data_IF_149278306823
#
_entry.id   IF_149278306823
#
_cell.length_a   1.000
_cell.length_b   1.000
_cell.length_c   1.000
_cell.angle_alpha   90.00
_cell.angle_beta   90.00
_cell.angle_gamma   90.00
#
_symmetry.space_group_name_H-M   'P 1'
#
loop_
_entity.id
_entity.type
_entity.pdbx_description
1 polymer ?
#
# COMPACT_ATOMS: atom_id res chain seq x y z
N UNK A 1 6.11 16.64 -3.63
CA UNK A 1 6.51 16.43 -1.74
C UNK A 1 6.51 14.76 -1.43
N UNK A 2 7.00 13.81 -0.65
CA UNK A 2 7.49 13.40 0.12
C UNK A 2 6.24 13.28 1.29
N UNK A 3 5.09 12.32 1.69
CA UNK A 3 3.39 12.18 2.23
C UNK A 3 4.13 11.63 4.03
N UNK A 4 5.12 11.78 4.61
CA UNK A 4 4.91 11.16 5.78
C UNK A 4 3.80 10.78 6.35
N UNK A 5 3.81 9.49 6.65
CA UNK A 5 2.86 8.89 7.52
C UNK A 5 3.45 8.86 8.70
N UNK A 6 2.34 8.75 9.89
CA UNK A 6 2.29 8.70 11.51
C UNK A 6 1.61 8.08 12.26
N UNK A 7 1.98 7.27 13.04
CA UNK A 7 0.92 6.30 13.93
C UNK A 7 -0.05 7.29 14.92
N UNK A 8 -0.77 7.11 15.90
CA UNK A 8 -1.54 7.68 16.95
C UNK A 8 -0.68 8.16 17.97
N UNK A 9 0.34 7.12 18.35
CA UNK A 9 1.32 7.31 19.43
C UNK A 9 2.29 9.04 18.81
N UNK A 10 2.61 8.74 17.49
CA UNK A 10 3.66 10.34 17.08
C UNK A 10 2.67 11.22 16.74
N UNK A 11 1.40 10.96 16.38
CA UNK A 11 0.61 12.43 16.57
C UNK A 11 0.67 12.56 18.02
N UNK A 12 0.27 11.84 18.60
CA UNK A 12 -0.25 12.57 20.17
C UNK A 12 1.38 13.35 20.34
N UNK A 13 2.56 12.50 20.51
CA UNK A 13 4.16 13.09 20.65
C UNK A 13 4.37 14.48 20.33
N UNK A 14 3.75 14.72 18.79
CA UNK A 14 3.49 15.95 18.21
C UNK A 14 2.72 16.60 18.35
N UNK A 15 1.56 16.78 19.18
CA UNK A 15 0.76 17.88 19.60
C UNK A 15 1.12 18.03 21.03
N UNK A 16 1.58 17.06 22.15
CA UNK A 16 2.11 17.65 22.86
C UNK A 16 3.81 18.24 22.77
N UNK A 17 4.11 18.24 21.66
CA UNK A 17 5.47 18.99 21.72
C UNK A 17 4.63 20.34 21.48
N UNK A 18 4.14 20.49 20.66
CA UNK A 18 3.16 21.72 20.09
C UNK A 18 2.55 22.18 21.11
N UNK A 19 2.19 21.86 22.56
CA UNK A 19 1.47 22.23 23.53
C UNK A 19 1.29 23.70 23.76
N UNK A 20 2.20 24.51 23.40
CA UNK A 20 2.61 25.96 23.09
C UNK A 20 2.55 27.17 21.92
N UNK A 21 1.27 26.42 21.12
CA UNK A 21 1.64 27.05 19.72
C UNK A 21 0.33 27.73 20.54
N UNK A 22 0.58 29.21 19.41
CA UNK A 22 -0.40 30.11 19.29
C UNK A 22 -0.83 30.35 18.01
N UNK A 23 -2.22 30.54 17.31
CA UNK A 23 -3.41 30.02 18.17
C UNK A 23 -2.79 28.45 18.64
N UNK A 24 -4.02 28.00 19.36
CA UNK A 24 -3.78 26.42 19.83
C UNK A 24 -3.91 25.57 18.73
N UNK A 25 -3.89 24.49 18.59
CA UNK A 25 -3.77 23.37 17.35
C UNK A 25 -5.48 23.33 17.28
N UNK A 26 -5.67 23.06 18.30
CA UNK A 26 -7.93 23.24 17.64
C UNK A 26 -8.26 24.03 16.98
N UNK A 27 -7.89 25.14 17.16
CA UNK A 27 -8.23 26.36 16.50
C UNK A 27 -7.76 26.43 15.17
N UNK A 28 -6.45 25.80 14.84
CA UNK A 28 -5.82 25.99 13.64
C UNK A 28 -6.83 24.84 13.18
N UNK A 29 -6.72 23.44 13.41
CA UNK A 29 -7.30 21.92 12.98
C UNK A 29 -8.77 22.76 12.32
N UNK A 30 -9.46 23.08 13.38
CA UNK A 30 -11.23 23.58 13.05
C UNK A 30 -11.10 24.85 12.10
N UNK A 31 -10.06 25.69 12.18
CA UNK A 31 -10.22 26.82 10.79
C UNK A 31 -9.94 26.18 9.60
N UNK A 32 -8.57 25.11 9.62
CA UNK A 32 -8.47 24.50 8.24
C UNK A 32 -9.54 23.48 7.58
N UNK A 33 -10.39 22.97 8.66
CA UNK A 33 -11.66 22.38 8.63
C UNK A 33 -12.76 23.26 8.28
N UNK A 34 -13.01 24.21 8.15
CA UNK A 34 -14.34 25.45 8.04
C UNK A 34 -13.40 25.49 7.05
N UNK A 35 -12.70 25.67 6.61
CA UNK A 35 -12.39 26.68 4.94
C UNK A 35 -12.80 25.06 4.10
N UNK A 36 -12.50 24.15 4.33
CA UNK A 36 -12.78 22.93 3.08
C UNK A 36 -14.61 22.98 3.50
N UNK A 37 -14.92 22.84 4.39
CA UNK A 37 -16.38 23.02 4.85
C UNK A 37 -16.98 24.00 3.85
N UNK A 38 -16.80 24.88 4.12
CA UNK A 38 -17.13 26.31 3.17
C UNK A 38 -17.06 25.95 1.88
N UNK A 39 -16.17 25.67 1.21
CA UNK A 39 -15.87 24.65 -0.10
C UNK A 39 -17.03 24.09 -0.52
N UNK A 40 -17.24 23.11 0.26
CA UNK A 40 -18.14 21.71 -0.14
C UNK A 40 -19.44 21.87 -0.06
N UNK A 41 -19.96 22.82 1.22
CA UNK A 41 -21.29 23.65 1.38
C UNK A 41 -21.57 24.58 -0.04
N UNK A 42 -21.12 24.24 -0.93
CA UNK A 42 -21.59 25.41 -2.07
C UNK A 42 -22.85 25.76 -2.16
N UNK A 43 -24.14 25.72 -1.47
CA UNK A 43 -25.01 26.57 -1.58
C UNK A 43 -25.67 26.78 -0.23
N UNK A 44 -25.20 28.39 0.25
CA UNK A 44 -25.52 28.31 1.76
C UNK A 44 -27.32 28.56 2.16
N UNK A 45 -27.85 28.38 1.29
CA UNK A 45 -28.98 28.29 1.39
C UNK A 45 -29.79 26.79 2.31
N UNK A 46 -28.94 26.25 2.01
CA UNK A 46 -28.83 24.31 2.30
C UNK A 46 -28.32 24.41 4.05
N UNK A 47 -29.23 24.04 4.96
CA UNK A 47 -28.27 23.74 6.38
C UNK A 47 -27.15 22.58 5.93
N UNK A 48 -26.35 23.32 7.28
CA UNK A 48 -25.11 22.13 7.58
C UNK A 48 -25.56 22.02 9.15
N UNK A 49 -25.00 19.89 8.52
CA UNK A 49 -25.04 19.07 10.04
C UNK A 49 -23.92 19.30 10.28
N UNK A 50 -23.17 19.69 11.69
CA UNK A 50 -22.10 19.49 12.12
C UNK A 50 -22.63 18.48 13.63
N UNK A 51 -21.91 17.08 13.60
CA UNK A 51 -21.32 16.15 14.15
C UNK A 51 -20.57 16.04 15.19
N UNK A 52 -20.98 16.60 16.78
CA UNK A 52 -19.55 16.86 17.35
C UNK A 52 -19.28 15.40 18.78
N UNK A 53 -18.57 14.88 18.50
CA UNK A 53 -18.39 14.02 20.00
C UNK A 53 -17.75 14.09 20.99
N UNK A 54 -17.52 13.76 21.60
CA UNK A 54 -17.00 14.09 23.74
C UNK A 54 -15.64 14.27 23.65
N UNK A 55 -15.04 14.44 22.42
CA UNK A 55 -13.20 14.29 22.71
C UNK A 55 -12.72 16.03 21.58
N UNK A 56 -11.87 15.59 21.55
CA UNK A 56 -10.66 16.50 20.70
C UNK A 56 -11.47 16.77 19.15
N UNK A 57 -11.67 15.82 18.64
CA UNK A 57 -12.82 15.82 17.49
C UNK A 57 -13.74 16.31 17.36
N UNK A 58 -14.57 16.30 18.54
CA UNK A 58 -15.40 17.26 18.40
C UNK A 58 -15.77 18.51 19.05
N UNK A 59 -14.40 18.81 19.50
CA UNK A 59 -13.91 20.72 19.81
C UNK A 59 -13.32 20.87 18.57
N UNK A 60 -12.73 20.07 17.98
CA UNK A 60 -12.57 20.87 16.19
C UNK A 60 -13.83 21.09 15.40
N UNK A 61 -14.59 20.14 15.56
CA UNK A 61 -16.48 20.57 14.84
C UNK A 61 -17.00 21.38 15.67
N UNK A 62 -16.42 21.96 16.44
CA UNK A 62 -17.20 23.03 17.44
C UNK A 62 -16.65 24.32 16.69
N UNK A 63 -15.35 24.83 16.91
CA UNK A 63 -14.54 25.64 16.00
C UNK A 63 -15.39 25.31 14.71
N UNK A 64 -15.89 24.26 14.00
CA UNK A 64 -15.78 24.60 12.43
C UNK A 64 -17.21 25.19 12.96
N UNK A 65 -18.16 25.20 13.87
CA UNK A 65 -19.90 25.36 13.99
C UNK A 65 -19.08 26.86 14.33
N UNK A 66 -18.62 27.61 14.91
CA UNK A 66 -18.27 28.84 14.86
C UNK A 66 -18.13 29.53 13.89
N UNK A 67 -16.92 29.24 13.58
CA UNK A 67 -16.56 29.64 11.71
C UNK A 67 -17.68 29.99 10.69
N UNK A 68 -18.24 28.62 10.42
CA UNK A 68 -19.15 28.99 9.81
C UNK A 68 -20.61 29.71 10.12
N UNK A 69 -20.90 29.68 11.02
CA UNK A 69 -22.20 30.73 11.82
C UNK A 69 -21.36 32.14 11.38
N UNK A 70 -20.33 32.38 11.29
CA UNK A 70 -19.50 33.37 11.33
C UNK A 70 -19.72 33.97 10.06
N UNK A 71 -19.43 32.75 9.01
CA UNK A 71 -19.80 33.04 7.68
C UNK A 71 -21.27 32.79 6.40
N UNK A 72 -21.74 33.01 8.07
CA UNK A 72 -23.25 32.90 7.80
C UNK A 72 -23.98 31.90 6.73
N UNK A 73 -23.03 30.87 7.18
CA UNK A 73 -23.99 29.43 7.17
C UNK A 73 -25.21 28.75 7.73
N UNK A 74 -26.17 28.31 7.44
CA UNK A 74 -27.44 27.68 8.67
C UNK A 74 -26.43 26.58 9.27
N UNK A 75 -26.23 26.57 10.31
CA UNK A 75 -25.27 25.33 11.17
C UNK A 75 -26.45 25.14 12.42
N UNK A 76 -26.54 23.34 11.69
CA UNK A 76 -27.36 22.91 13.13
C UNK A 76 -25.43 21.93 13.63
N UNK A 77 -25.45 22.31 15.15
CA UNK A 77 -24.97 21.27 15.77
C UNK A 77 -25.26 20.77 16.25
N UNK A 78 -25.12 19.20 16.38
CA UNK A 78 -25.18 17.68 16.82
C UNK A 78 -24.01 17.61 17.73
N UNK A 79 -24.28 17.68 19.24
CA UNK A 79 -23.39 17.53 20.75
C UNK A 79 -23.64 16.42 21.28
N UNK A 80 -24.54 15.48 20.53
CA UNK A 80 -25.33 14.12 21.90
C UNK A 80 -25.55 13.17 20.51
N UNK A 81 -25.78 12.27 20.71
CA UNK A 81 -26.22 10.74 19.39
C UNK A 81 -27.37 10.76 19.60
N UNK A 82 -28.15 11.58 19.15
CA UNK A 82 -29.73 11.75 19.30
C UNK A 82 -29.41 11.63 17.89
N UNK A 83 -30.50 11.07 16.94
CA UNK A 83 -30.58 11.80 15.58
C UNK A 83 -31.57 12.68 15.44
N UNK A 84 -30.87 13.43 14.48
CA UNK A 84 -31.53 14.83 13.87
C UNK A 84 -32.47 14.60 13.59
N UNK A 85 -33.44 15.96 12.81
CA UNK A 85 -34.39 16.20 12.00
C UNK A 85 -34.18 15.35 10.89
N UNK A 86 -34.99 14.76 9.83
CA UNK A 86 -35.24 14.44 8.44
C UNK A 86 -34.98 15.00 7.73
N UNK A 87 -34.20 15.95 7.37
CA UNK A 87 -33.96 16.87 6.16
C UNK A 87 -33.09 17.01 5.01
N UNK A 88 -32.79 17.43 3.91
CA UNK A 88 -32.00 17.43 3.30
C UNK A 88 -30.98 18.57 3.81
N UNK A 89 -29.46 17.83 4.03
CA UNK A 89 -28.58 18.74 4.04
C UNK A 89 -27.81 19.07 3.05
N UNK A 90 -27.21 20.45 3.27
CA UNK A 90 -26.28 20.77 2.01
C UNK A 90 -24.82 20.28 2.25
N UNK A 91 -24.23 20.00 3.63
CA UNK A 91 -23.23 19.02 4.16
C UNK A 91 -23.50 18.50 5.47
N UNK A 92 -22.72 17.42 5.59
CA UNK A 92 -22.22 16.78 6.95
C UNK A 92 -21.25 17.01 7.42
N UNK A 93 -20.70 17.68 8.46
CA UNK A 93 -19.55 17.07 8.52
C UNK A 93 -19.49 16.48 10.51
N UNK A 94 -18.69 15.39 9.71
CA UNK A 94 -18.20 14.30 10.67
C UNK A 94 -17.16 14.45 11.83
N UNK A 95 -17.57 14.54 12.96
CA UNK A 95 -16.54 15.26 14.19
C UNK A 95 -16.69 14.37 15.13
N UNK A 96 -17.45 13.01 15.28
CA UNK A 96 -17.72 12.56 16.28
C UNK A 96 -16.17 11.50 16.95
N UNK A 97 -16.06 10.69 16.18
CA UNK A 97 -14.88 9.87 16.34
C UNK A 97 -13.67 10.42 15.48
N UNK A 98 -12.03 10.56 16.76
CA UNK A 98 -11.22 11.06 15.75
C UNK A 98 -9.96 9.91 15.95
N UNK A 99 -8.82 10.09 16.12
CA UNK A 99 -7.69 9.04 15.96
C UNK A 99 -7.44 8.48 17.43
N UNK A 100 -8.36 8.54 18.63
CA UNK A 100 -8.22 8.06 20.05
C UNK A 100 -9.31 6.89 20.09
N UNK A 101 -10.01 6.67 18.87
CA UNK A 101 -11.00 5.06 18.99
C UNK A 101 -10.84 3.89 19.37
N UNK A 102 -11.01 3.16 20.36
CA UNK A 102 -10.20 1.81 21.04
C UNK A 102 -11.43 0.93 20.82
N UNK A 103 -12.75 1.07 20.60
CA UNK A 103 -14.02 0.63 21.19
C UNK A 103 -15.09 0.77 19.61
N UNK A 104 -15.56 -0.53 19.40
CA UNK A 104 -16.87 -0.68 18.20
C UNK A 104 -17.73 0.48 18.52
N UNK A 105 -18.25 1.34 17.68
CA UNK A 105 -19.35 1.94 17.82
C UNK A 105 -20.55 1.18 17.51
N UNK A 106 -21.12 1.28 18.63
CA UNK A 106 -22.33 0.63 19.08
C UNK A 106 -23.87 1.43 19.31
N UNK A 107 -24.95 1.31 20.03
CA UNK A 107 -26.20 1.96 19.99
C UNK A 107 -26.31 3.12 19.17
N UNK A 108 -26.34 4.00 20.01
CA UNK A 108 -27.05 5.38 19.21
C UNK A 108 -25.83 6.01 18.51
N UNK A 109 -24.49 5.87 18.98
CA UNK A 109 -23.89 6.24 17.62
C UNK A 109 -23.73 5.26 16.76
N UNK A 110 -23.86 4.13 16.40
CA UNK A 110 -23.97 3.80 15.40
C UNK A 110 -25.41 4.43 14.83
N UNK A 111 -26.39 4.25 15.12
CA UNK A 111 -27.32 4.80 14.38
C UNK A 111 -27.19 6.11 13.66
N UNK A 112 -26.05 7.35 14.58
CA UNK A 112 -25.98 8.03 14.10
C UNK A 112 -25.11 7.99 12.44
N UNK A 113 -24.18 7.33 12.30
CA UNK A 113 -23.41 6.65 11.58
C UNK A 113 -23.72 6.46 10.54
N UNK A 114 -24.79 5.37 10.74
CA UNK A 114 -26.05 4.80 9.59
C UNK A 114 -26.85 6.19 9.39
N UNK A 115 -27.11 6.84 9.62
CA UNK A 115 -27.93 8.13 9.74
C UNK A 115 -27.05 9.36 8.28
N UNK A 116 -25.92 9.75 8.95
CA UNK A 116 -24.46 9.85 8.24
C UNK A 116 -24.79 9.20 6.89
N UNK A 117 -24.55 8.04 6.65
CA UNK A 117 -24.07 7.24 5.45
C UNK A 117 -25.23 6.83 4.82
N UNK A 118 -26.31 7.59 4.91
CA UNK A 118 -28.03 7.35 4.24
C UNK A 118 -27.96 8.66 3.39
N UNK A 119 -26.94 10.43 3.73
CA UNK A 119 -27.28 11.17 3.55
C UNK A 119 -26.57 11.74 1.67
N UNK A 120 -27.30 12.79 1.01
CA UNK A 120 -27.02 12.81 -0.98
C UNK A 120 -25.81 13.50 -0.51
N UNK A 121 -25.82 14.49 0.44
CA UNK A 121 -24.37 15.62 0.31
C UNK A 121 -23.27 15.34 0.61
N UNK A 122 -22.21 15.72 0.42
CA UNK A 122 -20.94 15.80 1.00
C UNK A 122 -20.97 15.81 1.99
N UNK A 123 -19.87 14.40 2.67
CA UNK A 123 -20.07 14.29 3.96
C UNK A 123 -18.18 14.63 4.45
N UNK A 124 -17.99 15.53 5.37
CA UNK A 124 -16.48 15.60 5.44
C UNK A 124 -15.98 15.15 6.92
N UNK A 125 -15.60 14.27 7.13
CA UNK A 125 -14.94 13.65 8.12
C UNK A 125 -13.64 14.27 8.52
N UNK A 126 -13.52 14.56 9.66
CA UNK A 126 -12.32 15.49 10.43
C UNK A 126 -11.89 14.75 10.66
N UNK A 127 -10.10 14.67 10.74
CA UNK A 127 -9.41 13.99 11.65
C UNK A 127 -9.42 12.44 10.92
N UNK A 128 -10.20 11.44 11.11
CA UNK A 128 -9.96 10.25 10.09
C UNK A 128 -11.76 10.21 10.30
N UNK A 129 -12.37 9.31 9.53
CA UNK A 129 -13.86 8.77 9.60
C UNK A 129 -14.10 8.02 10.87
N UNK A 130 -15.23 8.53 11.50
CA UNK A 130 -15.60 8.16 12.51
C UNK A 130 -16.27 6.78 12.48
N UNK A 131 -15.30 6.07 13.49
CA UNK A 131 -15.50 4.47 13.20
C UNK A 131 -14.51 4.32 12.51
N UNK A 132 -13.48 4.58 11.83
CA UNK A 132 -12.29 3.54 11.49
C UNK A 132 -11.04 4.04 12.07
N UNK A 133 -10.45 2.86 12.54
CA UNK A 133 -9.01 2.61 13.48
C UNK A 133 -7.91 2.91 12.52
N UNK A 134 -7.29 4.04 13.37
CA UNK A 134 -6.41 5.07 12.59
C UNK A 134 -5.12 4.49 12.75
N UNK A 135 -4.38 3.77 12.79
CA UNK A 135 -3.50 2.84 13.08
C UNK A 135 -3.49 1.72 11.85
N UNK A 136 -4.57 1.32 11.81
CA UNK A 136 -5.18 -0.20 11.26
C UNK A 136 -5.76 -0.19 9.72
N UNK A 137 -6.45 0.95 9.75
CA UNK A 137 -7.70 1.09 8.73
C UNK A 137 -8.98 0.18 8.99
N UNK A 138 -9.38 -0.65 9.99
CA UNK A 138 -10.08 -1.53 10.29
C UNK A 138 -11.33 -1.14 10.54
N UNK A 139 -12.28 -1.45 10.21
CA UNK A 139 -13.94 -0.54 10.94
C UNK A 139 -14.09 -1.24 12.02
N UNK A 140 -14.24 0.08 13.07
CA UNK A 140 -14.48 -0.68 14.51
C UNK A 140 -16.40 -0.56 14.76
N UNK A 141 -16.82 -1.63 14.40
CA UNK A 141 -18.39 -1.49 14.85
C UNK A 141 -19.32 -0.71 13.16
N UNK A 142 -19.51 0.29 13.59
CA UNK A 142 -19.98 1.05 12.43
C UNK A 142 -19.18 2.29 12.03
N UNK A 143 -18.71 2.47 10.80
CA UNK A 143 -17.90 3.28 10.19
C UNK A 143 -18.49 4.53 8.97
N UNK A 144 -18.35 5.32 9.46
CA UNK A 144 -18.96 7.06 8.44
C UNK A 144 -18.37 6.88 7.05
N UNK A 145 -19.14 6.54 5.96
CA UNK A 145 -18.10 6.81 4.56
C UNK A 145 -18.48 8.51 4.18
N UNK A 146 -17.50 8.59 4.39
CA UNK A 146 -16.94 10.05 4.17
C UNK A 146 -16.96 10.56 2.35
N UNK A 147 -16.99 11.72 1.66
CA UNK A 147 -16.72 11.62 0.53
C UNK A 147 -15.50 12.40 0.55
N UNK A 148 -14.93 13.29 1.87
CA UNK A 148 -14.00 14.02 1.97
C UNK A 148 -13.16 13.89 3.73
N UNK A 149 -12.20 13.73 3.69
CA UNK A 149 -11.10 13.63 4.86
C UNK A 149 -10.86 14.85 4.70
N UNK A 150 -10.36 15.72 6.49
CA UNK A 150 -9.19 16.39 6.34
C UNK A 150 -8.11 16.08 7.83
N UNK A 151 -7.36 15.74 7.19
CA UNK A 151 -6.38 14.68 8.47
C UNK A 151 -5.24 15.95 8.68
N UNK A 152 -5.13 15.95 10.11
CA UNK A 152 -4.13 16.62 10.98
C UNK A 152 -2.86 16.49 10.66
N UNK A 153 -1.98 17.14 10.92
CA UNK A 153 -0.64 17.17 11.10
C UNK A 153 0.47 16.05 9.98
N UNK A 154 -0.21 15.42 9.41
CA UNK A 154 0.14 14.18 8.36
C UNK A 154 -0.91 13.16 8.22
N UNK A 155 -0.70 12.38 7.53
CA UNK A 155 -1.29 11.03 7.15
C UNK A 155 -1.34 9.99 8.27
N UNK A 156 -2.81 9.13 8.61
CA UNK A 156 -2.01 7.81 9.52
C UNK A 156 -2.48 6.90 8.52
N UNK A 157 -1.89 5.37 9.08
CA UNK A 157 -1.76 4.09 8.39
C UNK A 157 -3.09 3.82 7.89
N UNK A 158 -4.19 3.80 8.78
CA UNK A 158 -5.68 3.85 8.97
C UNK A 158 -6.38 4.73 7.34
N UNK A 159 -6.03 5.45 7.12
CA UNK A 159 -6.36 6.18 5.66
C UNK A 159 -6.53 5.57 4.87
N UNK A 160 -5.08 5.05 4.44
CA UNK A 160 -4.29 4.13 3.12
C UNK A 160 -4.51 2.44 3.04
N UNK A 161 -4.66 1.85 4.08
CA UNK A 161 -4.87 0.66 4.19
C UNK A 161 -6.12 0.17 4.51
N UNK A 162 -6.48 -1.40 4.14
CA UNK A 162 -7.55 -2.37 4.99
C UNK A 162 -8.91 -1.83 4.06
N UNK A 163 -9.46 -1.25 5.36
CA UNK A 163 -10.92 -0.34 4.87
C UNK A 163 -11.17 1.21 4.49
N UNK A 164 -9.89 1.51 5.12
CA UNK A 164 -9.62 3.23 4.91
C UNK A 164 -9.79 3.66 3.34
N UNK A 165 -9.42 3.19 2.05
CA UNK A 165 -9.64 3.74 1.36
C UNK A 165 -11.16 3.99 0.82
N UNK A 166 -11.88 2.98 1.66
CA UNK A 166 -13.25 3.32 0.80
C UNK A 166 -14.19 3.94 1.89
N UNK A 167 -13.68 4.00 2.82
CA UNK A 167 -14.59 5.44 4.07
C UNK A 167 -13.90 6.91 3.90
N UNK A 168 -12.96 7.30 3.21
CA UNK A 168 -12.37 8.04 3.31
C UNK A 168 -12.38 9.17 2.54
N UNK A 169 -12.65 8.60 1.30
CA UNK A 169 -13.27 9.72 -0.17
C UNK A 169 -11.64 10.69 -0.60
N UNK A 170 -11.96 12.07 -0.75
CA UNK A 170 -10.77 12.14 -1.02
C UNK A 170 -10.01 13.22 0.15
N UNK A 171 -8.42 12.81 0.66
CA UNK A 171 -7.86 13.08 1.40
C UNK A 171 -7.35 14.05 1.63
N UNK A 172 -7.36 15.78 2.88
CA UNK A 172 -6.67 16.51 2.86
C UNK A 172 -6.05 16.42 4.26
N UNK A 173 -4.67 16.87 3.39
CA UNK A 173 -3.30 17.16 4.45
C UNK A 173 -3.62 18.51 5.05
N UNK A 174 -3.74 18.75 6.62
CA UNK A 174 -3.30 20.30 6.97
C UNK A 174 -2.47 19.71 7.93
N UNK A 175 -1.42 20.64 8.11
CA UNK A 175 -0.10 20.32 8.34
C UNK A 175 0.28 20.71 9.81
N UNK A 176 -0.85 21.98 10.25
CA UNK A 176 -1.94 23.18 10.96
C UNK A 176 -0.22 23.69 11.35
N UNK A 177 0.40 24.16 10.32
CA UNK A 177 1.62 25.30 10.58
C UNK A 177 2.95 24.88 11.21
N UNK A 178 2.94 23.12 11.74
CA UNK A 178 3.77 23.02 12.64
C UNK A 178 5.52 22.44 11.55
N UNK A 179 6.50 22.39 11.78
CA UNK A 179 7.87 22.40 10.85
C UNK A 179 7.43 20.58 10.82
N UNK A 180 8.30 20.64 9.89
CA UNK A 180 8.50 18.87 9.60
C UNK A 180 8.54 18.10 10.49
N UNK A 181 8.15 17.15 10.73
CA UNK A 181 8.81 16.06 11.73
C UNK A 181 9.57 14.74 11.50
N UNK A 182 10.11 14.11 12.06
CA UNK A 182 10.95 13.07 12.06
C UNK A 182 9.66 11.97 11.34
N UNK A 183 10.01 11.49 10.43
CA UNK A 183 8.66 10.23 9.45
C UNK A 183 9.66 9.22 9.80
N UNK A 184 8.84 7.60 9.84
CA UNK A 184 9.70 6.45 9.58
C UNK A 184 8.92 6.02 8.39
N UNK A 185 7.85 6.23 8.21
CA UNK A 185 7.06 5.88 6.87
C UNK A 185 6.72 6.81 6.27
N UNK A 186 6.25 6.83 5.20
CA UNK A 186 6.18 7.80 3.76
C UNK A 186 5.15 6.62 2.74
N UNK A 187 4.24 7.25 2.22
CA UNK A 187 3.46 7.37 1.25
C UNK A 187 4.83 6.70 -0.10
N UNK A 188 4.21 5.49 -0.61
CA UNK A 188 5.31 5.09 -1.66
C UNK A 188 5.47 5.61 -2.78
N UNK A 189 6.11 6.53 -3.28
CA UNK A 189 6.28 7.62 -4.49
C UNK A 189 7.79 7.37 -5.11
N UNK A 190 7.88 7.87 -6.50
CA UNK A 190 8.44 8.16 -7.41
C UNK A 190 9.75 9.05 -6.53
N UNK A 191 9.34 10.17 -6.08
CA UNK A 191 9.75 11.27 -5.91
C UNK A 191 10.71 11.23 -4.34
N UNK A 192 10.29 9.92 -3.74
CA UNK A 192 11.69 9.28 -2.80
C UNK A 192 13.10 8.95 -3.30
N UNK A 193 13.05 8.76 -4.19
CA UNK A 193 14.35 7.99 -4.97
C UNK A 193 14.44 9.04 -6.80
N UNK A 194 14.61 10.49 -6.43
CA UNK A 194 14.93 11.16 -7.35
C UNK A 194 15.98 10.67 -8.38
N UNK A 195 17.30 10.79 -7.68
CA UNK A 195 18.44 10.19 -7.92
C UNK A 195 19.06 8.19 -8.71
N UNK A 196 17.55 7.94 -8.65
CA UNK A 196 17.46 6.48 -9.14
C UNK A 196 16.80 6.24 -10.37
N UNK A 197 16.09 7.43 -10.95
CA UNK A 197 15.46 7.62 -11.91
C UNK A 197 16.06 8.28 -13.15
N UNK A 198 17.18 8.01 -13.08
CA UNK A 198 17.98 8.86 -14.42
C UNK A 198 17.97 7.77 -15.75
N UNK A 199 17.83 8.63 -16.97
CA UNK A 199 18.43 8.09 -18.16
C UNK A 199 19.31 7.33 -18.61
N UNK A 200 19.57 6.55 -19.12
CA UNK A 200 20.40 5.72 -19.60
C UNK A 200 21.45 6.25 -20.53
N UNK A 201 22.24 6.11 -19.94
CA UNK A 201 23.34 6.93 -21.29
C UNK A 201 23.45 6.31 -22.56
N UNK A 202 23.54 6.90 -23.56
CA UNK A 202 24.05 5.81 -25.32
C UNK A 202 24.62 4.90 -25.61
N UNK A 203 25.45 4.80 -24.60
CA UNK A 203 26.40 3.51 -24.43
C UNK A 203 26.16 2.56 -23.61
N UNK A 204 24.68 2.18 -23.76
CA UNK A 204 24.20 1.48 -22.48
C UNK A 204 24.10 -0.10 -23.24
N UNK A 205 24.73 -1.16 -22.57
CA UNK A 205 24.32 -2.21 -23.71
C UNK A 205 23.34 -3.25 -22.49
N UNK A 206 23.47 -4.35 -23.22
CA UNK A 206 22.95 -5.38 -22.47
C UNK A 206 23.53 -5.99 -20.48
N UNK A 207 24.66 -6.05 -20.82
CA UNK A 207 25.37 -6.65 -19.84
C UNK A 207 25.35 -5.55 -18.21
N UNK A 208 24.99 -4.16 -18.87
CA UNK A 208 24.79 -3.01 -17.99
C UNK A 208 23.15 -3.14 -17.15
N UNK A 209 22.65 -3.77 -18.10
CA UNK A 209 21.17 -3.77 -17.55
C UNK A 209 20.72 -5.17 -16.56
N UNK A 210 22.33 -6.06 -16.45
CA UNK A 210 22.15 -6.82 -15.99
C UNK A 210 21.34 -8.35 -16.25
N UNK A 211 21.52 -9.36 -15.35
CA UNK A 211 20.81 -10.93 -15.71
C UNK A 211 19.94 -11.09 -14.93
N UNK A 212 18.88 -11.56 -15.06
CA UNK A 212 18.15 -12.24 -14.19
C UNK A 212 17.39 -13.48 -14.65
N UNK A 213 17.65 -14.23 -13.00
CA UNK A 213 17.04 -15.88 -13.60
C UNK A 213 15.17 -15.77 -13.04
N UNK A 214 14.44 -16.06 -13.04
CA UNK A 214 13.34 -17.03 -12.73
C UNK A 214 13.13 -18.45 -12.73
N UNK A 215 12.87 -18.45 -11.19
CA UNK A 215 12.89 -20.28 -10.74
C UNK A 215 11.12 -20.41 -10.49
N UNK A 216 10.81 -21.19 -11.27
CA UNK A 216 9.11 -21.21 -10.90
C UNK A 216 8.82 -22.47 -11.95
N UNK A 217 7.51 -22.18 -12.39
CA UNK A 217 6.75 -22.78 -13.72
C UNK A 217 6.95 -24.87 -13.40
N UNK A 218 6.13 -25.42 -12.27
CA UNK A 218 6.00 -26.25 -12.37
C UNK A 218 4.91 -26.99 -13.21
N UNK A 219 4.47 -28.15 -13.63
CA UNK A 219 3.68 -28.93 -14.32
C UNK A 219 2.31 -28.29 -14.01
N UNK A 220 1.97 -27.38 -15.05
CA UNK A 220 0.28 -26.81 -15.45
C UNK A 220 0.36 -24.95 -14.51
N UNK A 221 1.83 -24.53 -13.84
CA UNK A 221 1.60 -23.52 -13.71
C UNK A 221 3.14 -22.90 -14.17
N UNK A 222 3.43 -22.80 -15.52
CA UNK A 222 4.20 -22.38 -15.91
C UNK A 222 3.98 -20.98 -16.44
N UNK A 223 2.84 -20.69 -16.58
CA UNK A 223 2.28 -18.95 -16.88
C UNK A 223 2.48 -18.19 -15.98
N UNK A 224 3.13 -18.67 -14.81
CA UNK A 224 3.58 -17.83 -14.04
C UNK A 224 4.82 -17.11 -13.35
N UNK A 225 6.07 -18.29 -13.79
CA UNK A 225 7.18 -18.44 -14.17
C UNK A 225 7.41 -17.03 -15.35
N UNK A 226 6.25 -17.61 -16.80
CA UNK A 226 6.45 -16.58 -17.97
C UNK A 226 6.06 -14.86 -17.66
N UNK A 227 5.12 -14.59 -16.76
CA UNK A 227 4.37 -13.86 -16.61
C UNK A 227 5.48 -12.94 -15.66
N UNK A 228 6.14 -13.13 -14.67
CA UNK A 228 7.61 -12.39 -14.13
C UNK A 228 8.62 -12.81 -15.06
N UNK A 229 8.57 -13.49 -15.90
CA UNK A 229 9.68 -13.42 -17.26
C UNK A 229 9.71 -11.94 -18.20
N UNK A 230 8.14 -11.64 -18.70
CA UNK A 230 7.92 -10.79 -19.27
C UNK A 230 7.88 -9.80 -18.76
N UNK A 231 7.53 -9.81 -17.37
CA UNK A 231 7.85 -8.09 -16.99
C UNK A 231 8.60 -7.93 -16.56
N UNK A 232 9.70 -8.58 -15.83
CA UNK A 232 11.25 -8.44 -16.22
C UNK A 232 12.12 -7.54 -17.37
N UNK A 233 11.37 -8.75 -18.28
CA UNK A 233 11.82 -7.89 -19.71
C UNK A 233 11.74 -6.77 -20.39
N UNK A 234 10.28 -6.31 -19.71
CA UNK A 234 9.44 -5.15 -20.67
C UNK A 234 9.95 -3.97 -19.71
N UNK A 235 10.55 -4.30 -18.35
CA UNK A 235 11.12 -3.25 -17.14
C UNK A 235 12.15 -3.21 -17.28
N UNK A 236 13.27 -3.72 -18.36
CA UNK A 236 14.62 -3.29 -18.90
C UNK A 236 15.72 -4.12 -18.62
N UNK A 237 15.65 -5.48 -17.68
CA UNK A 237 16.45 -6.17 -17.45
C UNK A 237 17.45 -6.75 -18.58
N UNK A 238 18.05 -7.01 -18.93
CA UNK A 238 19.38 -7.22 -20.23
C UNK A 238 19.23 -8.80 -20.82
N UNK A 239 18.85 -9.60 -19.83
CA UNK A 239 18.67 -11.24 -20.27
C UNK A 239 17.71 -11.76 -19.11
N UNK A 240 17.21 -12.13 -19.17
CA UNK A 240 15.95 -12.61 -18.58
C UNK A 240 15.80 -14.44 -18.66
N UNK A 241 16.42 -15.07 -18.02
CA UNK A 241 16.67 -16.57 -17.69
C UNK A 241 15.45 -17.54 -17.30
N UNK A 242 14.16 -17.95 -17.89
CA UNK A 242 13.06 -18.54 -17.07
C UNK A 242 13.21 -19.77 -16.66
N UNK A 243 13.77 -20.66 -15.59
CA UNK A 243 14.24 -21.74 -15.00
C UNK A 243 12.77 -22.01 -14.84
N UNK A 244 12.38 -23.36 -15.76
CA UNK A 244 11.30 -24.23 -15.42
C UNK A 244 11.62 -25.16 -14.68
N UNK A 245 10.40 -25.83 -13.63
CA UNK A 245 10.70 -27.29 -13.12
C UNK A 245 10.48 -28.55 -14.13
N UNK A 246 9.53 -28.17 -14.51
CA UNK A 246 8.92 -28.73 -16.10
C UNK A 246 9.48 -27.48 -17.46
N UNK A 247 10.05 -28.26 -17.45
CA UNK A 247 10.61 -27.72 -18.88
C UNK A 247 10.08 -28.28 -20.66
N UNK A 248 8.90 -28.39 -20.67
CA UNK A 248 8.07 -28.84 -21.50
C UNK A 248 8.45 -27.09 -22.67
N UNK A 249 8.78 -26.25 -22.31
CA UNK A 249 8.22 -25.04 -23.14
C UNK A 249 9.77 -25.53 -23.72
N UNK A 250 9.75 -24.81 -25.33
CA UNK A 250 11.32 -24.59 -25.96
C UNK A 250 11.31 -23.10 -26.11
N UNK A 251 10.21 -22.45 -26.18
CA UNK A 251 10.10 -20.46 -26.52
C UNK A 251 8.76 -20.23 -26.27
N UNK A 252 8.75 -18.93 -25.42
CA UNK A 252 7.36 -18.22 -25.35
C UNK A 252 7.53 -17.52 -26.78
N UNK A 253 5.88 -18.16 -27.46
CA UNK A 253 5.90 -17.20 -28.53
C UNK A 253 5.50 -15.94 -28.66
N UNK A 254 5.03 -15.69 -26.99
CA UNK A 254 4.84 -13.78 -27.10
C UNK A 254 5.61 -13.26 -26.75
N UNK A 255 6.92 -13.57 -26.38
CA UNK A 255 8.39 -12.57 -25.58
C UNK A 255 9.39 -13.77 -26.25
N UNK A 256 10.19 -14.29 -27.56
CA UNK A 256 10.65 -15.19 -27.29
C UNK A 256 12.10 -14.49 -27.26
N UNK A 257 12.49 -13.77 -26.89
CA UNK A 257 13.46 -12.98 -25.85
C UNK A 257 13.47 -13.65 -24.81
N UNK A 258 12.50 -14.18 -24.21
CA UNK A 258 12.99 -15.17 -23.33
C UNK A 258 14.05 -16.20 -23.12
N UNK A 259 15.20 -16.39 -22.30
CA UNK A 259 15.44 -17.57 -22.68
C UNK A 259 15.21 -18.67 -21.38
N UNK A 260 14.19 -19.98 -21.94
CA UNK A 260 14.05 -20.76 -21.43
C UNK A 260 15.15 -21.72 -21.37
N UNK A 261 15.20 -22.43 -19.94
CA UNK A 261 16.00 -23.47 -19.72
C UNK A 261 15.35 -24.52 -18.29
N UNK A 262 16.02 -25.59 -18.13
CA UNK A 262 15.66 -26.28 -16.80
C UNK A 262 16.17 -25.01 -15.85
N UNK A 263 14.96 -25.35 -14.66
CA UNK A 263 15.74 -24.36 -13.49
C UNK A 263 17.36 -25.03 -12.73
N UNK A 264 17.58 -25.65 -12.67
CA UNK A 264 19.07 -25.55 -12.31
C UNK A 264 20.04 -25.02 -13.54
N UNK A 265 20.31 -24.82 -14.79
CA UNK A 265 20.82 -24.54 -15.94
C UNK A 265 20.38 -23.22 -15.48
N UNK A 266 19.30 -22.57 -15.13
CA UNK A 266 19.18 -20.92 -15.03
C UNK A 266 20.08 -20.69 -13.79
N UNK A 267 19.81 -21.11 -13.29
CA UNK A 267 20.30 -20.44 -11.55
C UNK A 267 22.16 -21.08 -12.00
N UNK A 268 22.80 -21.62 -13.01
CA UNK A 268 24.32 -21.74 -13.30
C UNK A 268 24.33 -20.55 -13.93
N UNK A 269 23.48 -20.01 -14.35
CA UNK A 269 24.09 -18.34 -15.51
C UNK A 269 24.75 -17.59 -14.50
N UNK A 270 25.44 -16.31 -15.23
CA UNK A 270 25.89 -15.73 -14.64
C UNK A 270 24.66 -14.46 -14.80
N UNK A 271 24.31 -14.32 -13.07
CA UNK A 271 23.40 -13.76 -12.86
C UNK A 271 23.50 -12.75 -11.89
N UNK A 272 22.34 -11.47 -12.16
CA UNK A 272 22.81 -10.51 -10.79
C UNK A 272 21.38 -10.83 -9.94
N UNK A 273 20.46 -10.92 -10.38
CA UNK A 273 19.23 -11.26 -9.38
C UNK A 273 18.89 -12.92 -9.58
N UNK A 274 17.62 -12.86 -8.49
CA UNK A 274 16.81 -14.18 -8.91
C UNK A 274 15.22 -13.75 -8.49
N UNK A 275 14.43 -13.91 -8.62
CA UNK A 275 12.99 -14.67 -8.66
C UNK A 275 13.25 -15.90 -8.18
N UNK A 276 12.27 -16.57 -7.15
CA UNK A 276 12.04 -17.46 -7.20
C UNK A 276 10.68 -18.01 -6.25
N UNK A 277 9.68 -18.38 -6.74
CA UNK A 277 8.17 -19.28 -6.48
C UNK A 277 7.55 -19.06 -7.09
N UNK A 278 7.05 -18.30 -8.26
CA UNK A 278 6.33 -17.53 -9.20
C UNK A 278 5.74 -19.03 -9.59
N UNK A 279 5.16 -20.34 -9.52
CA UNK A 279 4.42 -21.52 -9.92
C UNK A 279 5.19 -22.42 -9.87
N UNK A 280 6.45 -22.50 -8.64
CA UNK A 280 6.74 -23.68 -8.31
C UNK A 280 6.92 -24.53 -7.82
N UNK A 281 5.87 -24.65 -7.48
CA UNK A 281 5.25 -25.84 -6.93
C UNK A 281 5.67 -26.04 -5.16
N UNK A 282 5.42 -27.48 -4.73
CA UNK A 282 6.10 -27.59 -3.19
C UNK A 282 6.79 -29.05 -3.01
N UNK A 283 7.23 -29.40 -4.41
CA UNK A 283 7.96 -30.66 -4.27
C UNK A 283 9.48 -30.26 -3.38
N UNK A 284 10.14 -31.82 -3.37
CA UNK A 284 11.35 -31.49 -2.75
C UNK A 284 12.21 -31.02 -3.82
N UNK A 285 12.05 -30.96 -4.66
CA UNK A 285 12.90 -30.56 -5.72
C UNK A 285 12.35 -28.97 -6.14
N UNK A 286 11.71 -28.55 -5.64
CA UNK A 286 11.12 -27.20 -5.57
C UNK A 286 11.81 -26.50 -4.20
N UNK A 287 11.55 -27.66 -3.07
CA UNK A 287 12.34 -27.15 -1.66
C UNK A 287 13.79 -26.99 -2.02
N UNK A 288 14.64 -27.57 -2.47
CA UNK A 288 15.79 -27.97 -3.13
C UNK A 288 16.33 -26.44 -3.83
N UNK A 289 15.72 -26.14 -4.78
CA UNK A 289 16.12 -24.98 -5.69
C UNK A 289 15.88 -23.61 -4.76
N UNK A 290 14.72 -23.61 -3.95
CA UNK A 290 14.47 -22.54 -2.80
C UNK A 290 16.37 -22.03 -1.61
N UNK A 291 16.91 -23.77 -1.53
CA UNK A 291 17.71 -23.67 -0.42
C UNK A 291 18.76 -23.09 -1.53
N UNK A 292 19.21 -23.88 -2.33
CA UNK A 292 20.05 -23.38 -3.39
C UNK A 292 20.03 -21.99 -3.68
N UNK A 293 18.80 -21.13 -3.50
CA UNK A 293 18.99 -19.58 -4.19
C UNK A 293 18.96 -18.79 -2.85
N UNK A 294 18.85 -19.65 -1.63
CA UNK A 294 19.01 -18.90 -0.42
C UNK A 294 20.52 -18.98 0.36
N UNK A 295 20.67 -19.96 -0.39
CA UNK A 295 22.26 -20.68 -0.30
C UNK A 295 23.22 -19.24 -1.29
N UNK A 296 22.91 -18.57 -1.93
CA UNK A 296 23.16 -17.70 -3.75
C UNK A 296 24.03 -16.53 -2.53
N UNK A 297 24.77 -15.67 -3.15
CA UNK A 297 24.55 -14.13 -2.72
C UNK A 297 24.22 -13.27 -3.73
N UNK A 298 23.41 -13.64 -4.19
CA UNK A 298 22.26 -13.02 -5.51
C UNK A 298 21.43 -12.19 -4.83
N UNK A 299 21.16 -11.11 -4.63
CA UNK A 299 19.86 -10.45 -4.43
C UNK A 299 18.55 -11.21 -4.89
N UNK A 300 17.35 -11.46 -4.48
CA UNK A 300 16.04 -12.15 -4.20
C UNK A 300 15.25 -11.68 -3.81
N UNK A 301 14.01 -11.72 -4.97
CA UNK A 301 12.92 -12.06 -4.72
C UNK A 301 12.26 -13.07 -4.08
N UNK A 302 11.48 -13.54 -3.26
CA UNK A 302 10.84 -14.68 -3.06
C UNK A 302 9.49 -14.38 -2.67
N UNK A 303 8.08 -15.53 -3.60
CA UNK A 303 7.05 -14.92 -3.97
C UNK A 303 6.07 -16.31 -4.05
N UNK A 304 4.89 -16.14 -3.87
CA UNK A 304 4.28 -17.76 -3.40
C UNK A 304 4.47 -18.79 -3.56
N UNK A 305 5.19 -20.35 -4.34
CA UNK A 305 5.01 -21.12 -3.67
C UNK A 305 6.48 -21.02 -2.66
N UNK A 306 8.14 -20.35 -2.87
CA UNK A 306 9.11 -19.95 -2.44
C UNK A 306 8.68 -20.21 -1.08
N UNK A 307 7.39 -19.02 -0.49
CA UNK A 307 7.35 -18.40 0.76
C UNK A 307 6.33 -19.33 1.59
N UNK A 308 5.40 -20.27 1.11
CA UNK A 308 4.62 -21.58 1.50
C UNK A 308 6.20 -23.00 2.00
N UNK A 309 6.80 -23.15 1.04
CA UNK A 309 7.92 -24.05 1.87
C UNK A 309 8.93 -23.07 2.53
N UNK A 310 9.33 -21.90 2.70
CA UNK A 310 9.66 -21.48 3.77
C UNK A 310 9.00 -21.46 5.13
N UNK A 311 7.60 -21.24 4.77
CA UNK A 311 7.08 -20.88 5.66
C UNK A 311 6.78 -22.41 6.88
N UNK A 312 6.89 -23.87 6.06
CA UNK A 312 7.07 -25.00 6.24
C UNK A 312 8.68 -25.43 7.11
N UNK A 313 9.09 -25.43 6.02
CA UNK A 313 10.85 -25.66 6.72
C UNK A 313 11.53 -24.20 7.63
N UNK A 314 11.52 -25.10 8.63
CA UNK A 314 12.68 -24.15 9.56
C UNK A 314 13.86 -24.19 8.98
N UNK A 315 14.63 -24.72 8.42
CA UNK A 315 15.84 -24.77 7.46
C UNK A 315 15.85 -23.46 6.90
N UNK A 316 14.72 -23.64 6.19
CA UNK A 316 14.56 -22.77 4.95
C UNK A 316 14.33 -20.97 5.45
N UNK A 317 13.45 -20.95 6.83
CA UNK A 317 13.73 -20.10 7.26
C UNK A 317 15.10 -19.46 7.86
N UNK A 318 15.37 -20.33 8.57
CA UNK A 318 16.94 -19.79 9.15
C UNK A 318 17.70 -19.81 7.76
N UNK A 319 17.61 -19.96 6.93
CA UNK A 319 18.77 -19.77 5.85
C UNK A 319 18.45 -18.52 5.40
N UNK A 320 17.21 -18.47 4.60
CA UNK A 320 16.45 -16.74 4.51
C UNK A 320 16.63 -16.04 6.00
N UNK A 321 16.86 -15.85 7.32
CA UNK A 321 16.93 -14.64 7.75
C UNK A 321 18.18 -14.37 8.03
N UNK A 322 19.31 -15.37 7.94
CA UNK A 322 20.50 -15.39 7.87
C UNK A 322 21.26 -15.08 6.42
N UNK A 323 20.35 -14.77 5.25
CA UNK A 323 21.20 -13.83 4.46
C UNK A 323 22.00 -12.45 4.41
N UNK A 324 22.57 -12.22 3.52
CA UNK A 324 23.36 -10.88 3.93
C UNK A 324 23.05 -10.13 2.41
N UNK A 325 22.67 -10.78 1.32
CA UNK A 325 21.96 -9.93 0.20
C UNK A 325 20.99 -9.87 0.43
N UNK A 326 20.26 -8.98 -0.79
CA UNK A 326 18.99 -8.53 -0.84
C UNK A 326 18.14 -8.87 -0.97
N UNK A 327 17.28 -9.28 -0.10
CA UNK A 327 16.04 -10.51 0.00
C UNK A 327 14.64 -9.20 0.14
N UNK A 328 13.34 -9.64 -0.88
CA UNK A 328 12.26 -9.17 -0.74
C UNK A 328 11.55 -10.25 -0.32
N UNK A 329 10.69 -10.14 0.24
CA UNK A 329 9.58 -11.01 0.26
C UNK A 329 8.13 -10.65 -0.27
N UNK A 330 7.41 -11.19 -0.95
CA UNK A 330 6.04 -10.61 -1.45
C UNK A 330 4.77 -11.19 -1.13
N UNK A 331 4.32 -11.20 0.68
CA UNK A 331 3.30 -12.44 0.63
C UNK A 331 1.94 -11.68 0.64
N UNK A 332 0.79 -12.28 -0.05
CA UNK A 332 -0.22 -11.89 0.41
C UNK A 332 -0.80 -12.35 1.53
N UNK A 333 -1.61 -12.10 2.74
CA UNK A 333 -2.48 -12.16 3.90
C UNK A 333 -2.20 -13.73 4.16
N UNK A 334 -2.52 -13.90 3.82
CA UNK A 334 -2.44 -15.49 4.10
C UNK A 334 -0.95 -16.53 3.90
N UNK A 335 -0.39 -16.39 3.09
CA UNK A 335 1.43 -16.40 3.13
C UNK A 335 1.84 -15.91 4.33
N UNK A 336 1.55 -14.47 4.61
CA UNK A 336 1.99 -13.87 5.91
C UNK A 336 1.95 -14.56 7.04
N UNK A 337 0.31 -15.21 7.23
CA UNK A 337 0.12 -15.40 8.40
C UNK A 337 0.52 -17.14 8.79
N UNK A 338 0.89 -17.95 7.55
CA UNK A 338 1.55 -19.33 7.32
C UNK A 338 3.12 -19.03 7.93
N UNK A 339 3.77 -17.80 7.28
CA UNK A 339 5.24 -17.39 7.82
C UNK A 339 5.36 -16.85 9.37
N UNK A 340 4.44 -16.23 9.81
CA UNK A 340 4.19 -15.80 11.34
C UNK A 340 4.11 -16.73 12.22
N UNK A 341 2.99 -18.03 11.83
CA UNK A 341 2.46 -18.62 12.19
C UNK A 341 1.03 -18.64 13.31
N UNK A 342 0.35 -17.54 12.26
CA UNK A 342 -1.26 -16.47 13.18
C UNK A 342 -2.26 -16.86 11.94
N UNK A 343 -3.11 -16.68 12.94
CA UNK A 343 -4.35 -16.45 11.71
C UNK A 343 -4.00 -15.15 10.63
N UNK A 344 -4.73 -15.33 9.46
CA UNK A 344 -4.96 -14.76 8.25
C UNK A 344 -5.60 -13.35 8.57
N UNK A 345 -6.85 -13.59 9.80
CA UNK A 345 -7.57 -12.17 10.34
C UNK A 345 -6.20 -11.12 11.10
N UNK A 346 -5.72 -12.39 12.14
CA UNK A 346 -5.10 -11.67 12.75
C UNK A 346 -3.55 -10.61 12.31
N UNK A 347 -3.37 -11.38 11.16
CA UNK A 347 -2.59 -10.24 9.76
C UNK A 347 -3.51 -8.94 9.69
N UNK A 348 -4.70 -9.27 8.79
CA UNK A 348 -5.57 -8.02 8.45
C UNK A 348 -5.79 -7.12 9.74
N UNK A 349 -5.92 -7.92 10.92
CA UNK A 349 -6.01 -6.71 12.36
C UNK A 349 -4.68 -5.50 12.19
N UNK A 350 -3.83 -5.98 12.06
CA UNK A 350 -2.69 -4.95 12.09
C UNK A 350 -1.73 -5.27 11.35
N UNK A 351 -1.37 -4.66 9.98
CA UNK A 351 -1.01 -4.96 8.75
C UNK A 351 0.15 -4.43 8.54
N UNK A 352 0.60 -3.01 9.86
CA UNK A 352 1.98 -2.73 10.17
C UNK A 352 2.76 -3.37 11.14
N UNK A 353 2.23 -3.73 11.70
CA UNK A 353 2.88 -5.00 12.84
C UNK A 353 3.18 -5.91 12.12
N UNK A 354 2.27 -6.82 11.39
CA UNK A 354 2.53 -7.76 10.74
C UNK A 354 3.67 -7.75 9.57
N UNK A 355 3.88 -6.78 8.66
CA UNK A 355 4.67 -6.86 8.21
C UNK A 355 6.23 -6.87 8.69
N UNK A 356 6.43 -5.48 9.68
CA UNK A 356 7.05 -5.50 10.58
C UNK A 356 7.50 -6.46 10.75
N UNK A 357 7.36 -7.62 11.31
CA UNK A 357 7.22 -8.69 12.24
C UNK A 357 8.20 -9.34 11.30
N UNK A 358 7.15 -9.65 10.15
CA UNK A 358 8.07 -10.58 9.15
C UNK A 358 9.79 -10.01 8.45
N UNK A 359 9.59 -8.41 8.19
CA UNK A 359 10.81 -8.40 7.80
C UNK A 359 11.97 -8.59 9.17
N UNK A 360 11.85 -8.74 10.36
CA UNK A 360 12.31 -8.87 11.52
C UNK A 360 13.33 -10.31 11.40
N UNK A 361 11.79 -10.90 11.56
CA UNK A 361 12.24 -12.67 11.47
C UNK A 361 12.53 -12.80 10.10
N UNK A 362 12.29 -12.61 8.93
CA UNK A 362 13.22 -13.11 7.76
C UNK A 362 14.33 -12.23 7.21
N UNK A 363 15.10 -11.19 8.23
CA UNK A 363 15.64 -10.47 7.69
C UNK A 363 15.84 -9.62 6.14
N UNK A 364 14.13 -9.54 5.86
CA UNK A 364 14.17 -9.11 4.29
C UNK A 364 13.13 -7.91 4.53
N UNK A 365 13.61 -7.27 3.16
CA UNK A 365 12.61 -6.40 2.76
C UNK A 365 10.96 -7.31 2.31
N UNK A 366 9.83 -6.46 2.79
CA UNK A 366 8.55 -7.03 2.80
C UNK A 366 7.50 -6.48 2.06
N UNK A 367 6.91 -6.82 1.01
CA UNK A 367 5.41 -6.26 0.19
C UNK A 367 4.36 -7.03 0.94
N UNK A 368 3.48 -6.76 2.11
CA UNK A 368 2.79 -7.66 2.55
C UNK A 368 1.34 -6.73 1.64
N UNK A 369 1.11 -7.74 0.62
CA UNK A 369 0.38 -7.77 -0.56
C UNK A 369 -1.19 -7.23 -0.02
N UNK A 370 -2.31 -6.33 -0.44
CA UNK A 370 -3.88 -6.02 -0.15
C UNK A 370 -3.80 -4.25 -0.68
N UNK A 371 -5.25 -4.01 -0.42
CA UNK A 371 -5.43 -2.64 -0.58
C UNK A 371 -4.57 -1.89 0.38
N UNK A 372 -3.96 -0.85 -0.19
CA UNK A 372 -3.01 -0.14 0.57
C UNK A 372 -1.82 -1.02 1.43
N UNK A 373 -0.72 -1.44 0.09
CA UNK A 373 0.01 -2.46 0.52
C UNK A 373 1.15 -2.09 1.42
N UNK A 374 1.60 -2.66 2.53
CA UNK A 374 2.47 -2.23 3.41
C UNK A 374 4.06 -2.90 2.82
N UNK A 375 4.56 -1.60 2.58
CA UNK A 375 6.06 -1.92 2.25
C UNK A 375 6.83 -2.11 3.91
N UNK A 376 8.09 -2.59 3.89
CA UNK A 376 8.85 -2.59 4.93
C UNK A 376 10.46 -2.79 4.50
N UNK A 377 10.89 -1.99 4.55
CA UNK A 377 12.62 -1.77 4.42
C UNK A 377 13.20 -2.63 5.45
N UNK A 378 14.72 -3.23 5.16
CA UNK A 378 15.51 -3.97 6.13
C UNK A 378 15.75 -3.21 7.25
N UNK A 379 16.13 -1.89 7.29
CA UNK A 379 16.37 -1.27 8.13
C UNK A 379 15.26 -0.41 9.38
N UNK A 380 13.94 -1.11 8.92
CA UNK A 380 12.56 -0.80 9.46
C UNK A 380 11.94 0.59 9.11
N UNK A 381 12.39 0.85 7.95
CA UNK A 381 11.61 2.16 7.34
C UNK A 381 10.23 1.49 6.53
N UNK A 382 9.27 1.95 6.69
CA UNK A 382 8.36 1.62 5.49
C UNK A 382 7.44 3.01 5.24
N UNK A 383 6.45 1.72 4.60
CA UNK A 383 5.78 2.82 3.45
C UNK A 383 4.43 2.24 3.15
N UNK A 384 3.35 2.84 3.11
CA UNK A 384 1.89 2.28 2.23
C UNK A 384 2.29 2.73 0.82
N UNK A 385 1.98 1.50 0.20
CA UNK A 385 1.82 2.10 -1.54
C UNK A 385 -0.04 2.31 -1.64
N UNK A 386 -0.63 3.42 -1.54
CA UNK A 386 -1.71 3.70 -2.39
C UNK A 386 -2.07 3.58 -3.25
N UNK A 387 -1.60 3.78 -4.48
CA UNK A 387 -1.77 3.31 -5.99
C UNK A 387 -2.40 1.74 -6.09
N UNK A 388 -3.02 1.61 -6.87
CA UNK A 388 -3.84 0.68 -7.37
C UNK A 388 -5.35 0.50 -7.30
N UNK A 389 -6.08 -0.72 -8.07
CA UNK A 389 -7.51 -0.47 -7.74
C UNK A 389 -7.97 -2.01 -7.73
N UNK A 390 -9.34 -2.41 -7.98
CA UNK A 390 -9.82 -3.95 -7.57
C UNK A 390 -9.74 -4.58 -8.83
N UNK A 391 -9.48 -3.63 -9.76
CA UNK A 391 -9.09 -4.63 -10.70
C UNK A 391 -7.96 -5.79 -11.03
N UNK A 392 -6.77 -5.20 -10.10
CA UNK A 392 -5.68 -5.98 -9.70
C UNK A 392 -5.86 -7.34 -9.21
N UNK A 393 -7.25 -7.29 -8.50
CA UNK A 393 -7.30 -8.70 -8.14
C UNK A 393 -7.61 -10.10 -8.98
N UNK A 394 -6.70 -10.18 -9.52
CA UNK A 394 -6.76 -10.86 -10.89
C UNK A 394 -5.54 -12.30 -10.34
N UNK A 395 -5.46 -13.19 -11.54
CA UNK A 395 -4.23 -13.93 -11.13
C UNK A 395 -3.41 -13.76 -12.15
N UNK A 396 -2.00 -13.95 -11.87
CA UNK A 396 -0.71 -13.29 -12.75
C UNK A 396 -0.45 -11.95 -11.91
N UNK A 397 -0.93 -11.34 -11.48
CA UNK A 397 -0.66 -9.53 -10.56
C UNK A 397 0.92 -10.14 -10.15
N UNK A 398 0.42 -11.05 -9.00
CA UNK A 398 2.00 -11.23 -8.00
C UNK A 398 3.04 -11.60 -8.51
N UNK A 399 2.70 -12.44 -9.65
CA UNK A 399 4.35 -12.98 -10.47
C UNK A 399 4.66 -11.52 -11.45
N UNK A 400 3.60 -10.93 -12.13
CA UNK A 400 4.16 -9.93 -12.31
C UNK A 400 4.95 -8.90 -11.57
N UNK A 401 4.26 -8.82 -10.18
CA UNK A 401 5.07 -7.95 -9.27
C UNK A 401 6.47 -8.71 -8.90
N UNK A 402 6.45 -9.56 -8.63
CA UNK A 402 8.15 -10.14 -8.56
C UNK A 402 8.85 -9.99 -9.72
N UNK A 403 8.26 -10.07 -10.85
CA UNK A 403 9.21 -10.04 -11.96
C UNK A 403 9.78 -8.71 -12.26
N UNK A 404 9.08 -7.29 -11.73
CA UNK A 404 9.35 -5.99 -12.36
C UNK A 404 10.04 -6.00 -10.51
N UNK A 405 10.18 -5.95 -9.65
CA UNK A 405 11.11 -6.65 -8.53
C UNK A 405 12.28 -7.04 -8.99
N UNK A 406 12.44 -7.96 -9.52
CA UNK A 406 13.92 -9.05 -9.85
C UNK A 406 14.14 -8.23 -10.88
N UNK A 407 13.81 -7.38 -11.92
CA UNK A 407 14.36 -6.86 -12.66
C UNK A 407 15.10 -5.96 -12.43
N UNK A 408 14.18 -4.83 -10.88
CA UNK A 408 15.34 -3.72 -10.97
C UNK A 408 16.46 -4.41 -9.74
N UNK A 409 16.43 -4.87 -9.25
CA UNK A 409 17.60 -5.93 -8.62
C UNK A 409 18.56 -6.28 -9.72
N UNK A 410 18.26 -6.72 -10.81
CA UNK A 410 19.23 -7.06 -11.57
C UNK A 410 19.58 -5.83 -12.33
N UNK A 411 19.36 -4.39 -12.05
CA UNK A 411 19.63 -3.54 -12.54
C UNK A 411 20.45 -2.81 -11.67
N UNK A 412 20.83 -3.52 -10.61
CA UNK A 412 21.92 -2.38 -9.21
C UNK A 412 20.62 -1.57 -8.73
N UNK A 413 19.61 -2.00 -8.89
CA UNK A 413 18.89 -0.88 -7.54
C UNK A 413 18.84 -1.86 -6.19
N UNK A 414 18.60 -0.88 -5.15
CA UNK A 414 18.82 -1.01 -3.87
C UNK A 414 17.48 -2.20 -4.12
N UNK A 415 17.33 -2.70 -2.36
CA UNK A 415 16.34 -3.88 -2.20
C UNK A 415 14.88 -2.32 -1.49
N UNK A 416 15.58 -1.75 -1.47
CA UNK A 416 14.83 -0.17 -0.45
C UNK A 416 14.02 0.21 -1.71
N UNK A 417 14.97 0.65 -2.50
CA UNK A 417 14.65 1.46 -4.33
C UNK A 417 13.69 0.57 -4.91
N UNK A 418 14.02 -0.95 -4.96
CA UNK A 418 13.39 -1.84 -6.19
C UNK A 418 11.64 -1.91 -4.50
N UNK A 419 11.93 -1.84 -4.07
CA UNK A 419 10.54 -2.36 -3.00
C UNK A 419 9.60 -1.59 -3.21
N UNK A 420 10.05 -0.21 -3.07
CA UNK A 420 9.17 1.17 -3.31
C UNK A 420 9.13 1.42 -4.33
N UNK A 421 9.48 1.93 -5.46
CA UNK A 421 9.24 1.86 -7.09
C UNK A 421 9.06 0.91 -7.54
N UNK A 422 9.11 -0.55 -7.13
CA UNK A 422 8.48 -1.91 -8.28
C UNK A 422 7.03 -1.84 -7.86
N UNK A 423 6.73 -1.80 -6.53
CA UNK A 423 5.59 -1.75 -6.22
C UNK A 423 4.25 -0.51 -6.28
N UNK A 424 5.18 0.26 -6.26
CA UNK A 424 4.27 1.69 -6.63
C UNK A 424 4.29 2.11 -8.37
N UNK A 425 4.73 1.51 -9.57
CA UNK A 425 4.56 1.47 -10.65
C UNK A 425 3.88 0.55 -10.97
N UNK A 426 3.63 -0.84 -10.29
CA UNK A 426 2.80 -1.85 -10.61
C UNK A 426 1.42 -1.55 -9.75
N UNK A 427 1.14 -0.86 -9.12
CA UNK A 427 -0.51 -0.04 -8.87
C UNK A 427 -0.61 1.13 -9.43
N UNK A 428 0.35 1.92 -10.26
CA UNK A 428 0.19 2.87 -10.61
C UNK A 428 -0.21 2.54 -12.51
N UNK A 429 0.59 1.78 -12.92
CA UNK A 429 -0.16 0.90 -14.12
C UNK A 429 -1.44 0.21 -14.15
N UNK A 430 -2.09 -0.13 -13.09
CA UNK A 430 -3.13 -0.41 -12.74
C UNK A 430 -4.13 0.38 -12.79
N UNK A 431 -4.00 1.54 -12.37
CA UNK A 431 -4.74 2.77 -12.31
C UNK A 431 -4.88 3.43 -13.49
N UNK A 432 -3.82 3.16 -14.80
CA UNK A 432 -3.40 3.89 -16.05
C UNK A 432 -4.65 3.19 -16.84
N UNK A 433 -4.61 1.80 -16.51
CA UNK A 433 -5.47 1.27 -17.24
C UNK A 433 -7.00 1.24 -17.25
N UNK A 434 -7.08 1.44 -15.97
CA UNK A 434 -8.56 2.22 -15.69
C UNK A 434 -8.73 3.69 -16.04
N UNK A 435 -8.28 4.59 -15.83
CA UNK A 435 -8.12 5.62 -16.92
C UNK A 435 -7.99 5.41 -18.20
N UNK A 436 -7.69 4.65 -18.82
CA UNK A 436 -7.72 4.30 -20.35
C UNK A 436 -8.91 3.39 -20.93
N UNK A 437 -9.55 2.83 -19.87
CA UNK A 437 -10.89 2.63 -19.93
C UNK A 437 -11.05 0.99 -19.75
N UNK A 438 -9.58 0.09 -19.88
CA UNK A 438 -9.33 -1.01 -19.46
C UNK A 438 -9.80 -1.66 -18.03
N UNK A 439 -10.73 -2.31 -17.61
CA UNK A 439 -10.87 -2.44 -16.55
C UNK A 439 -11.92 -1.29 -15.45
N UNK A 440 -12.32 -1.43 -14.30
CA UNK A 440 -11.34 -2.49 -13.44
C UNK A 440 -12.21 -4.09 -13.68
N UNK A 441 -13.24 -4.30 -14.24
CA UNK A 441 -13.49 -5.64 -14.42
C UNK A 441 -12.74 -6.06 -15.77
N UNK A 442 -12.20 -7.18 -15.09
CA UNK A 442 -11.84 -8.20 -16.42
C UNK A 442 -10.00 -7.46 -17.01
N UNK A 443 -9.54 -6.71 -15.84
CA UNK A 443 -8.05 -6.33 -16.16
C UNK A 443 -7.13 -7.60 -16.19
N UNK A 444 -6.10 -7.85 -16.99
CA UNK A 444 -5.35 -9.02 -17.15
C UNK A 444 -4.02 -8.55 -16.31
N UNK A 445 -3.59 -9.24 -15.97
CA UNK A 445 -1.74 -9.45 -15.50
C UNK A 445 -0.68 -9.09 -16.76
N UNK A 446 -1.31 -9.51 -17.59
CA UNK A 446 -0.23 -9.26 -19.23
C UNK A 446 -0.86 -7.55 -19.52
N UNK A 447 -1.97 -7.22 -19.56
CA UNK A 447 -2.00 -5.82 -20.00
C UNK A 447 -1.37 -4.85 -19.09
N UNK A 448 -1.17 -5.13 -17.66
CA UNK A 448 -0.67 -4.47 -16.52
C UNK A 448 1.04 -4.12 -17.34
N UNK A 449 1.74 -5.39 -17.67
CA UNK A 449 3.05 -5.12 -17.98
C UNK A 449 2.96 -4.32 -18.78
N UNK A 450 2.72 -3.51 -19.59
CA UNK A 450 2.95 -2.63 -20.64
C UNK A 450 2.45 -1.39 -20.60
N UNK A 451 1.28 -1.16 -19.66
CA UNK A 451 1.24 -0.24 -18.64
C UNK A 451 2.33 0.01 -17.85
N UNK A 452 2.73 -0.54 -17.05
CA UNK A 452 4.09 -0.41 -16.28
C UNK A 452 5.42 0.12 -16.82
N UNK A 453 5.61 -0.76 -18.38
CA UNK A 453 6.71 0.18 -19.38
C UNK A 453 6.47 1.53 -19.40
N UNK A 454 5.17 1.77 -19.86
CA UNK A 454 4.81 2.97 -20.23
C UNK A 454 5.75 3.97 -19.16
N UNK A 455 4.93 3.73 -18.13
CA UNK A 455 5.02 4.74 -16.87
C UNK A 455 6.53 4.36 -16.41
N UNK A 456 7.45 3.64 -16.76
CA UNK A 456 8.59 3.67 -15.80
C UNK A 456 9.22 4.16 -17.10
N UNK A 457 9.03 4.78 -18.21
CA UNK A 457 9.84 5.73 -19.02
C UNK A 457 9.28 6.74 -19.28
N UNK A 458 7.99 7.15 -18.87
CA UNK A 458 7.61 8.49 -18.27
C UNK A 458 8.62 8.96 -17.52
N UNK A 459 8.94 8.34 -16.12
CA UNK A 459 9.36 8.60 -15.09
C UNK A 459 10.81 9.08 -15.30
N UNK A 460 11.58 8.41 -16.32
CA UNK A 460 13.04 8.58 -16.59
C UNK A 460 13.49 9.66 -17.41
#
# INVERSE_FOLDING_TARGET
>A
MTSPIYLTDDIRRIERAAGAAQPPLMERAGAAAAELAARLASDKQKDVLIVAGPGNNGGDAKVVAGLMRDQYFRVTLLDNPRLPEDKPWGLVVDGLFGIGLARDVEGDHARLVDYINRQRCPVLALDIPSGLHSDTGRVMGRCVRATHTITFIGLKPGLLTLDGPDHCGEIVVADLGLPAQKAKAWVASPQLFPDVLRARPRNFHKGMAGSLGVLGGAAGMSGAALLAGRAALKLGAGRVYVGMLDATLQVDLVAPELMLRHADDALGQDLNALVVGPGLGESERAETLVGAALASELPCILDADALNLISESEDLRHACARRRAETIVTPHPAEAARLLAESTAAVQADRVKAARALGENLNAHVVLKGNGSVLVARDGHWFINASGNPGMASAGMGDVLAGMLGALLAQGFTGESSLVLGTHLHGAAGDALVKEGVGPVGMTASELIDAARRLWNQWR
#
